data_IF_974808080844
#
_entry.id   IF_974808080844
#
_cell.length_a   1.000
_cell.length_b   1.000
_cell.length_c   1.000
_cell.angle_alpha   90.00
_cell.angle_beta   90.00
_cell.angle_gamma   90.00
#
_symmetry.space_group_name_H-M   'P 1'
#
loop_
_entity.id
_entity.type
_entity.pdbx_description
1 polymer ?
#
# COMPACT_ATOMS: atom_id res chain seq x y z
N UNK A 1 39.88 11.46 17.58
CA UNK A 1 39.12 11.89 16.01
C UNK A 1 38.47 11.20 15.09
N UNK A 2 39.27 10.21 14.67
CA UNK A 2 38.37 9.40 13.52
C UNK A 2 36.82 8.86 13.88
N UNK A 3 36.59 8.56 15.40
CA UNK A 3 35.48 8.55 15.40
C UNK A 3 34.10 9.07 15.21
N UNK A 4 34.72 10.83 15.56
CA UNK A 4 33.93 11.67 15.30
C UNK A 4 33.01 11.89 14.04
N UNK A 5 34.04 11.75 13.15
CA UNK A 5 33.57 11.92 11.34
C UNK A 5 32.63 10.79 10.63
N UNK A 6 33.38 9.70 11.41
CA UNK A 6 32.24 7.95 10.93
C UNK A 6 31.20 8.13 11.56
N UNK A 7 31.20 8.66 13.22
CA UNK A 7 29.01 9.00 13.27
C UNK A 7 28.49 9.89 12.74
N UNK A 8 29.50 11.08 12.76
CA UNK A 8 28.77 12.05 11.48
C UNK A 8 28.20 12.20 10.26
N UNK A 9 29.29 11.28 9.45
CA UNK A 9 28.72 10.82 8.53
C UNK A 9 27.35 9.35 8.86
N UNK A 10 27.27 8.88 9.34
CA UNK A 10 26.51 7.68 9.88
C UNK A 10 25.05 8.79 10.38
N UNK A 11 25.09 9.84 11.42
CA UNK A 11 24.13 10.52 11.24
C UNK A 11 23.56 11.25 10.21
N UNK A 12 24.04 11.44 9.29
CA UNK A 12 23.76 12.34 8.03
C UNK A 12 22.88 11.01 7.04
N UNK A 13 23.20 9.79 7.07
CA UNK A 13 21.91 8.70 6.33
C UNK A 13 20.70 8.68 6.78
N UNK A 14 20.11 8.33 5.86
CA UNK A 14 18.35 8.29 6.42
C UNK A 14 17.99 6.72 7.31
N UNK A 15 17.33 7.54 8.11
CA UNK A 15 17.18 6.42 9.08
C UNK A 15 16.04 5.41 8.56
N UNK A 16 16.78 3.56 8.78
CA UNK A 16 15.26 2.81 8.24
C UNK A 16 14.15 3.18 9.14
N UNK A 17 13.23 2.78 8.71
CA UNK A 17 12.00 2.87 9.26
C UNK A 17 10.79 2.16 9.50
N UNK A 18 10.46 1.21 9.58
CA UNK A 18 9.34 0.49 9.35
C UNK A 18 7.77 0.99 10.18
N UNK A 19 6.87 1.63 9.01
CA UNK A 19 5.40 2.21 9.01
C UNK A 19 4.69 1.07 9.56
N UNK A 20 4.31 0.81 10.41
CA UNK A 20 3.13 0.17 11.04
C UNK A 20 1.44 1.17 10.71
N UNK A 21 0.89 0.90 9.54
CA UNK A 21 -0.04 2.17 9.26
C UNK A 21 -1.88 1.30 9.12
N UNK A 22 -2.28 1.81 10.19
CA UNK A 22 -3.17 2.10 10.80
C UNK A 22 -4.33 2.99 9.72
N UNK A 23 -5.78 2.76 10.26
CA UNK A 23 -6.87 3.79 9.45
C UNK A 23 -6.38 5.16 9.32
N UNK A 24 -6.82 5.44 8.36
CA UNK A 24 -6.20 7.15 7.79
C UNK A 24 -4.54 7.37 8.27
N UNK A 25 -3.66 6.37 7.91
CA UNK A 25 -2.27 6.34 8.23
C UNK A 25 -1.63 6.56 7.12
N UNK A 26 -2.24 7.08 5.44
CA UNK A 26 -1.97 6.60 3.82
C UNK A 26 -1.19 7.78 3.84
N UNK A 27 -1.75 9.17 4.30
CA UNK A 27 -1.14 10.64 4.30
C UNK A 27 0.39 10.60 5.04
N UNK A 28 0.17 10.19 6.16
CA UNK A 28 1.48 9.95 7.26
C UNK A 28 2.36 9.07 6.47
N UNK A 29 1.72 8.52 5.45
CA UNK A 29 2.91 7.45 5.02
C UNK A 29 3.54 7.69 3.66
N UNK A 30 2.71 8.53 3.21
CA UNK A 30 3.67 9.47 1.93
C UNK A 30 4.22 10.26 2.62
N UNK A 31 3.82 10.80 3.38
CA UNK A 31 4.94 12.13 4.13
C UNK A 31 6.47 11.19 4.26
N UNK A 32 5.95 10.41 4.90
CA UNK A 32 7.63 9.58 5.33
C UNK A 32 8.25 8.83 3.73
N UNK A 33 7.53 8.33 3.02
CA UNK A 33 8.43 8.76 1.79
C UNK A 33 8.65 9.46 1.09
N UNK A 34 8.42 11.03 1.38
CA UNK A 34 9.01 11.83 1.15
C UNK A 34 9.78 12.75 1.60
N UNK A 35 10.17 12.02 2.90
CA UNK A 35 11.25 12.96 4.19
C UNK A 35 12.54 12.61 3.40
N UNK A 36 13.97 13.17 3.53
CA UNK A 36 14.98 12.44 3.32
C UNK A 36 15.68 12.07 4.54
N UNK A 37 14.92 12.37 5.96
CA UNK A 37 15.83 12.18 6.92
C UNK A 37 15.21 10.64 7.40
N UNK A 38 14.19 9.73 6.39
CA UNK A 38 14.40 8.68 6.32
C UNK A 38 14.21 8.00 5.59
N UNK A 39 14.31 6.13 5.66
CA UNK A 39 14.20 5.07 4.68
C UNK A 39 13.07 4.02 4.62
N UNK A 40 11.85 4.12 4.33
CA UNK A 40 10.92 3.02 4.79
C UNK A 40 11.45 1.37 4.31
N UNK A 41 11.55 0.80 4.97
CA UNK A 41 12.04 -0.33 5.20
C UNK A 41 11.22 -1.47 4.53
N UNK A 42 10.94 -2.32 4.41
CA UNK A 42 10.13 -3.83 4.00
C UNK A 42 9.89 -4.57 4.58
N UNK A 43 11.16 -4.73 5.39
CA UNK A 43 10.62 -5.75 6.60
C UNK A 43 10.73 -4.48 8.18
N UNK A 44 9.75 -4.65 9.35
CA UNK A 44 10.73 -4.83 10.36
C UNK A 44 11.99 -5.11 10.96
N UNK A 45 12.64 -5.78 10.52
CA UNK A 45 13.72 -6.91 11.02
C UNK A 45 14.96 -5.94 10.36
N UNK A 46 14.87 -4.88 9.44
CA UNK A 46 15.63 -4.36 9.01
C UNK A 46 15.53 -2.98 9.22
N UNK A 47 14.63 -2.25 10.09
CA UNK A 47 14.27 -0.79 10.41
C UNK A 47 14.86 -0.36 11.69
N UNK A 48 14.87 0.26 12.39
CA UNK A 48 15.81 1.24 13.58
C UNK A 48 14.76 1.76 14.52
N UNK A 49 13.19 2.05 13.88
CA UNK A 49 12.31 2.72 14.56
C UNK A 49 11.09 2.27 13.83
N UNK A 50 9.78 1.71 14.66
CA UNK A 50 8.80 1.47 14.43
C UNK A 50 7.63 3.09 14.20
N UNK A 51 6.99 3.31 13.49
CA UNK A 51 6.31 4.49 13.48
C UNK A 51 5.09 3.81 12.99
N UNK A 52 4.49 4.13 13.98
CA UNK A 52 2.58 4.07 14.33
C UNK A 52 1.79 5.57 13.58
N UNK A 53 1.26 4.66 12.44
CA UNK A 53 0.61 5.79 11.46
C UNK A 53 -1.42 5.79 11.23
N UNK A 54 -2.08 6.79 12.01
CA UNK A 54 -3.28 6.33 11.91
C UNK A 54 -3.69 5.38 13.14
N UNK A 55 -4.87 5.56 13.18
CA UNK A 55 -5.68 4.68 14.29
C UNK A 55 -5.43 3.57 13.58
N UNK A 56 -4.97 2.37 15.23
CA UNK A 56 -4.86 1.55 15.45
C UNK A 56 -6.00 0.82 15.63
N UNK A 57 -6.74 -0.56 15.40
CA UNK A 57 -8.20 -0.86 15.56
C UNK A 57 -7.89 -1.66 16.69
N UNK A 58 -8.95 -2.09 17.86
CA UNK A 58 -8.93 -3.16 18.73
C UNK A 58 -8.35 -3.99 18.10
N UNK A 59 -9.53 -5.10 17.04
CA UNK A 59 -8.63 -6.35 16.65
C UNK A 59 -7.48 -5.96 16.23
N UNK A 60 -6.50 -5.29 16.01
CA UNK A 60 -5.26 -5.39 15.12
C UNK A 60 -4.12 -5.02 16.27
N UNK A 61 -4.84 -5.26 17.72
CA UNK A 61 -3.76 -4.97 18.75
C UNK A 61 -2.64 -5.86 18.69
N UNK A 62 -2.84 -7.10 18.87
CA UNK A 62 -1.97 -8.33 18.76
C UNK A 62 -1.23 -8.29 17.88
N UNK A 63 -1.65 -7.94 16.31
CA UNK A 63 -0.58 -7.80 15.49
C UNK A 63 -0.20 -6.93 15.48
N UNK A 64 0.11 -5.37 15.96
CA UNK A 64 0.68 -4.47 16.45
C UNK A 64 2.03 -4.61 17.23
N UNK A 65 1.15 -5.33 18.63
CA UNK A 65 2.65 -5.84 19.57
C UNK A 65 3.42 -6.95 18.48
N UNK A 66 2.70 -7.64 17.80
CA UNK A 66 3.46 -8.70 17.42
C UNK A 66 5.04 -8.04 16.48
N UNK A 67 4.44 -6.95 15.43
CA UNK A 67 5.40 -6.31 14.39
C UNK A 67 6.05 -5.04 15.07
N UNK A 68 5.67 -4.69 16.04
CA UNK A 68 6.81 -3.82 17.10
C UNK A 68 7.68 -4.10 17.10
N UNK A 69 7.77 -5.44 18.03
CA UNK A 69 8.25 -6.22 18.17
C UNK A 69 9.60 -7.34 17.73
N UNK A 70 9.15 -7.07 15.90
CA UNK A 70 10.32 -7.79 15.27
C UNK A 70 11.04 -6.28 14.71
N UNK A 71 10.81 -5.20 15.29
CA UNK A 71 12.33 -4.32 15.35
C UNK A 71 12.97 -4.65 15.88
N UNK A 72 14.38 -4.65 15.81
CA UNK A 72 15.26 -5.03 16.49
C UNK A 72 15.29 -3.61 17.34
N UNK A 73 16.19 -4.31 18.36
CA UNK A 73 16.54 -3.77 19.96
C UNK A 73 18.09 -3.30 19.92
N UNK A 74 18.42 -2.17 20.22
CA UNK A 74 17.52 -0.66 21.05
C UNK A 74 16.57 -0.40 19.82
N UNK A 75 15.80 0.28 19.64
CA UNK A 75 14.63 0.88 18.70
C UNK A 75 14.10 1.81 19.27
N UNK A 76 13.19 3.21 18.38
CA UNK A 76 12.88 4.09 18.65
C UNK A 76 11.44 3.73 18.24
N UNK A 77 10.19 4.23 19.25
CA UNK A 77 8.61 4.02 18.37
C UNK A 77 8.45 5.46 18.20
N UNK A 78 7.89 5.79 16.86
CA UNK A 78 7.56 7.05 17.11
C UNK A 78 5.95 6.58 16.41
N UNK A 79 4.98 8.06 17.25
CA UNK A 79 3.65 7.78 17.12
C UNK A 79 3.03 8.90 16.57
N UNK A 80 2.63 8.61 15.37
CA UNK A 80 1.68 9.48 14.55
C UNK A 80 0.39 9.27 14.57
N UNK A 81 -0.42 9.44 15.27
CA UNK A 81 -2.24 8.56 15.73
C UNK A 81 -2.32 9.11 16.71
N UNK A 82 -3.63 9.12 16.58
CA UNK A 82 -5.06 9.94 16.78
C UNK A 82 -5.29 8.41 18.51
N UNK A 83 -4.90 7.14 18.48
CA UNK A 83 -4.93 6.20 18.90
C UNK A 83 -3.98 6.70 20.54
N UNK A 84 -4.07 5.97 21.34
CA UNK A 84 -3.51 6.57 23.08
C UNK A 84 -2.29 5.37 22.67
N UNK A 85 -1.22 5.76 22.91
CA UNK A 85 0.16 5.11 23.07
C UNK A 85 -0.19 4.21 24.28
N UNK A 86 0.24 2.97 24.42
CA UNK A 86 -0.01 1.84 25.05
C UNK A 86 1.22 2.24 26.39
N UNK A 87 0.43 2.15 27.27
CA UNK A 87 1.17 2.46 28.82
C UNK A 87 2.40 1.76 28.53
N UNK A 88 2.97 0.81 28.40
CA UNK A 88 4.28 -0.05 28.29
C UNK A 88 5.36 0.64 27.52
N UNK A 89 4.49 1.85 26.36
CA UNK A 89 5.74 2.73 25.69
C UNK A 89 5.74 3.75 25.85
N UNK A 90 4.67 4.37 26.99
CA UNK A 90 4.15 6.14 27.44
C UNK A 90 5.77 6.82 28.24
N UNK A 91 7.01 5.94 28.48
CA UNK A 91 7.57 6.71 28.84
C UNK A 91 9.04 6.54 27.93
N UNK A 92 9.26 5.79 26.21
CA UNK A 92 9.97 6.04 25.61
C UNK A 92 9.73 6.22 24.43
N UNK A 93 7.98 6.13 23.51
CA UNK A 93 7.98 6.62 22.53
C UNK A 93 7.84 8.41 22.10
N UNK A 94 8.13 8.49 21.16
CA UNK A 94 8.23 10.00 20.68
C UNK A 94 7.13 10.31 20.16
N UNK A 95 5.65 11.15 20.64
CA UNK A 95 4.70 11.48 19.97
C UNK A 95 5.23 12.36 19.61
N UNK A 96 4.26 12.88 18.12
CA UNK A 96 5.05 14.03 16.75
C UNK A 96 3.40 14.24 16.49
N UNK A 97 2.79 14.99 16.65
CA UNK A 97 1.85 15.56 15.92
C UNK A 97 2.02 16.33 14.53
N UNK A 98 0.80 16.21 14.12
CA UNK A 98 0.79 16.14 12.20
C UNK A 98 1.35 17.15 11.83
N UNK A 99 1.68 18.44 12.91
CA UNK A 99 2.37 19.85 12.06
C UNK A 99 3.87 19.76 11.91
N UNK A 100 4.47 18.93 12.48
CA UNK A 100 5.57 18.41 12.75
C UNK A 100 6.53 17.46 11.54
N UNK A 101 7.99 17.88 11.29
CA UNK A 101 8.64 16.93 10.12
C UNK A 101 8.53 15.80 10.86
N UNK A 102 7.57 14.72 11.06
CA UNK A 102 7.77 13.38 11.40
C UNK A 102 9.04 12.52 10.99
N UNK A 103 9.69 12.82 9.97
CA UNK A 103 11.40 11.80 9.63
C UNK A 103 12.42 12.80 10.64
N UNK A 104 12.38 14.09 10.48
CA UNK A 104 13.52 14.93 11.45
C UNK A 104 13.35 14.34 12.76
N UNK A 105 12.44 14.38 13.26
CA UNK A 105 12.04 14.03 14.85
C UNK A 105 12.41 12.88 15.09
N UNK A 106 12.41 11.20 13.96
CA UNK A 106 12.93 9.78 13.93
C UNK A 106 13.99 10.09 14.13
N UNK A 107 14.83 10.74 13.12
CA UNK A 107 16.47 10.81 12.86
C UNK A 107 16.96 11.27 14.26
N UNK A 108 16.26 12.63 15.14
CA UNK A 108 16.81 13.72 15.89
C UNK A 108 16.70 12.02 17.23
N UNK A 109 15.33 11.50 17.41
CA UNK A 109 15.18 10.25 18.54
C UNK A 109 16.61 9.13 18.50
N UNK A 110 16.84 8.82 16.89
CA UNK A 110 17.42 7.71 16.85
C UNK A 110 18.73 8.17 17.30
N UNK A 111 19.50 9.65 16.83
CA UNK A 111 20.65 10.07 17.36
C UNK A 111 20.95 10.17 19.03
N UNK A 112 19.86 10.46 19.36
CA UNK A 112 19.62 10.42 20.83
C UNK A 112 19.90 9.33 21.62
N UNK A 113 18.98 7.93 20.76
CA UNK A 113 19.74 6.53 21.59
C UNK A 113 21.02 6.42 21.20
N UNK A 114 21.86 6.55 19.71
CA UNK A 114 23.24 6.26 19.74
C UNK A 114 23.57 6.80 20.60
N UNK A 115 23.69 8.15 21.34
CA UNK A 115 24.68 8.78 21.67
C UNK A 115 24.06 8.24 23.87
N UNK A 116 23.05 7.37 23.99
CA UNK A 116 22.86 7.28 25.31
C UNK A 116 21.96 8.36 26.15
N UNK A 117 21.05 9.29 25.42
CA UNK A 117 20.61 10.11 26.01
C UNK A 117 18.91 10.15 25.85
N UNK A 118 18.79 9.10 25.08
CA UNK A 118 17.36 8.42 25.37
C UNK A 118 17.16 6.52 25.05
N UNK A 119 16.34 6.30 26.29
CA UNK A 119 15.94 4.67 26.05
C UNK A 119 14.95 4.39 24.86
N UNK A 120 15.90 3.39 24.30
CA UNK A 120 15.38 2.65 23.87
C UNK A 120 13.80 1.94 24.01
N UNK A 121 12.46 1.60 23.07
CA UNK A 121 11.35 0.90 23.53
C UNK A 121 11.81 -0.49 23.92
N UNK A 122 10.81 -0.56 24.70
CA UNK A 122 10.59 -2.23 25.57
C UNK A 122 9.40 -2.85 24.82
N UNK A 123 9.99 -4.41 24.79
CA UNK A 123 9.13 -5.14 24.02
C UNK A 123 7.36 -5.14 24.72
N UNK A 124 6.38 -5.38 23.70
CA UNK A 124 4.96 -5.32 24.46
C UNK A 124 4.58 -6.87 24.02
N UNK A 125 5.02 -7.45 23.38
CA UNK A 125 4.64 -9.18 24.05
C UNK A 125 5.85 -9.66 25.04
N UNK A 126 4.77 -10.56 26.27
CA UNK A 126 5.79 -10.98 26.93
C UNK A 126 6.68 -12.13 26.43
N UNK A 127 7.96 -12.19 27.21
CA UNK A 127 9.26 -13.05 26.54
C UNK A 127 8.49 -14.98 26.62
N UNK A 128 8.71 -15.49 25.20
CA UNK A 128 8.44 -16.53 25.54
C UNK A 128 9.46 -17.60 25.90
N UNK A 129 9.51 -18.20 26.61
CA UNK A 129 10.20 -19.60 27.07
C UNK A 129 10.95 -20.02 25.64
N UNK A 130 11.60 -20.47 25.37
CA UNK A 130 12.73 -20.83 24.40
C UNK A 130 11.40 -22.55 23.90
N UNK A 131 11.58 -22.60 22.66
CA UNK A 131 10.64 -23.59 22.99
C UNK A 131 10.98 -24.99 22.88
N UNK A 132 11.06 -25.81 24.31
CA UNK A 132 11.35 -27.16 24.16
C UNK A 132 11.94 -27.69 22.90
N UNK A 133 13.09 -28.02 22.58
CA UNK A 133 14.27 -28.58 21.40
C UNK A 133 13.83 -29.74 21.25
N UNK A 134 13.41 -30.49 22.65
CA UNK A 134 12.64 -31.86 22.14
C UNK A 134 11.39 -32.00 21.62
N UNK A 135 10.83 -32.54 20.36
CA UNK A 135 9.41 -32.91 20.16
C UNK A 135 8.70 -33.83 21.26
N UNK A 136 7.50 -34.24 20.83
CA UNK A 136 6.68 -35.50 21.41
C UNK A 136 6.74 -36.69 20.39
N UNK A 137 7.17 -37.00 20.55
CA UNK A 137 7.17 -38.08 19.25
C UNK A 137 8.49 -38.95 18.44
N UNK A 138 8.48 -40.27 18.09
CA UNK A 138 9.61 -40.80 17.13
C UNK A 138 10.40 -39.81 16.31
N UNK A 139 11.77 -40.10 16.33
CA UNK A 139 12.66 -39.36 15.37
C UNK A 139 13.18 -37.77 16.43
N UNK A 140 12.51 -37.47 16.92
CA UNK A 140 12.75 -36.30 17.82
C UNK A 140 12.53 -36.50 19.90
N UNK A 141 12.71 -37.99 20.00
CA UNK A 141 12.07 -38.53 21.63
C UNK A 141 11.02 -39.03 21.48
N UNK A 142 10.20 -39.59 20.47
CA UNK A 142 8.80 -39.84 20.46
C UNK A 142 9.24 -41.51 19.43
N UNK A 143 7.97 -42.29 19.38
CA UNK A 143 7.95 -43.35 19.37
C UNK A 143 7.40 -43.45 17.64
N UNK A 144 8.39 -44.06 16.54
CA UNK A 144 8.22 -44.07 15.19
C UNK A 144 8.93 -43.26 14.25
N UNK A 145 9.56 -43.43 13.13
CA UNK A 145 10.45 -42.56 12.24
C UNK A 145 9.34 -41.34 11.89
N UNK A 146 8.41 -41.72 11.64
CA UNK A 146 7.51 -40.62 11.20
C UNK A 146 6.39 -39.85 12.01
N UNK A 147 6.40 -40.04 13.30
CA UNK A 147 5.40 -39.94 14.47
C UNK A 147 6.04 -38.52 15.36
N UNK A 148 4.91 -38.20 15.72
CA UNK A 148 4.97 -37.35 16.80
C UNK A 148 4.95 -36.07 16.61
N UNK A 149 5.39 -34.98 17.19
CA UNK A 149 4.95 -33.31 17.43
C UNK A 149 6.22 -32.71 17.45
N UNK A 150 7.31 -32.66 16.29
CA UNK A 150 8.59 -31.86 16.72
C UNK A 150 8.19 -30.25 16.95
N UNK A 151 8.48 -30.04 17.73
CA UNK A 151 8.44 -28.71 18.52
C UNK A 151 6.77 -28.30 18.53
N UNK A 152 6.07 -29.08 18.82
CA UNK A 152 4.56 -28.74 19.20
C UNK A 152 3.42 -29.13 17.72
N UNK A 153 4.48 -29.22 17.09
CA UNK A 153 3.77 -29.25 15.41
C UNK A 153 3.47 -30.51 14.65
N UNK A 154 2.61 -31.05 14.26
CA UNK A 154 2.63 -32.29 13.60
C UNK A 154 3.59 -32.25 12.68
N UNK A 155 4.10 -33.10 12.27
CA UNK A 155 4.67 -33.10 10.81
C UNK A 155 3.72 -33.02 9.52
N UNK A 156 4.03 -31.99 8.78
CA UNK A 156 3.42 -31.90 7.53
C UNK A 156 3.65 -33.01 6.73
N UNK A 157 2.13 -33.15 6.20
CA UNK A 157 2.54 -34.88 5.17
C UNK A 157 2.47 -33.69 3.88
N UNK A 158 3.01 -34.14 3.19
CA UNK A 158 3.34 -33.55 1.57
C UNK A 158 1.79 -33.78 0.48
N UNK A 159 2.13 -32.73 0.00
CA UNK A 159 0.43 -32.67 -0.44
C UNK A 159 1.54 -32.31 -2.22
N UNK A 160 0.50 -32.35 -3.67
CA UNK A 160 0.90 -32.66 -4.43
C UNK A 160 1.11 -31.15 -4.95
N UNK A 161 2.19 -30.76 -5.51
CA UNK A 161 2.41 -29.08 -6.00
C UNK A 161 1.42 -28.84 -7.21
N UNK A 162 1.15 -27.64 -7.16
CA UNK A 162 -0.08 -27.41 -8.54
C UNK A 162 0.70 -27.17 -9.86
N UNK A 163 2.15 -27.14 -10.04
CA UNK A 163 2.79 -26.29 -11.20
C UNK A 163 3.90 -27.81 -12.02
N UNK A 164 3.99 -28.81 -10.94
CA UNK A 164 5.31 -29.46 -11.43
C UNK A 164 4.62 -30.88 -10.80
N UNK A 165 3.84 -31.10 -9.75
CA UNK A 165 3.56 -32.33 -9.34
C UNK A 165 4.96 -32.91 -8.36
N UNK A 166 5.85 -32.40 -7.84
CA UNK A 166 6.43 -31.93 -6.46
C UNK A 166 5.39 -32.15 -5.40
N UNK A 167 5.96 -33.13 -4.49
CA UNK A 167 5.12 -33.23 -3.22
C UNK A 167 6.14 -32.59 -2.30
N UNK A 168 5.23 -31.34 -1.67
CA UNK A 168 5.91 -30.54 -0.99
C UNK A 168 4.92 -30.25 0.39
N UNK A 169 5.53 -30.05 1.33
CA UNK A 169 4.84 -29.70 2.98
C UNK A 169 4.05 -28.57 2.59
N UNK A 170 2.85 -28.10 2.54
CA UNK A 170 1.82 -27.13 2.72
C UNK A 170 2.27 -25.99 4.17
N UNK A 171 2.35 -25.25 3.56
CA UNK A 171 2.40 -23.81 4.75
C UNK A 171 1.80 -22.96 4.89
N UNK A 172 1.04 -22.89 5.87
CA UNK A 172 0.15 -21.68 5.66
C UNK A 172 0.47 -20.97 7.22
N UNK A 173 -0.15 -19.73 6.81
CA UNK A 173 0.35 -18.32 7.58
C UNK A 173 -0.93 -17.44 7.36
N UNK A 174 -0.86 -16.46 8.54
CA UNK A 174 -1.40 -15.15 8.19
C UNK A 174 -0.75 -13.85 8.06
N UNK A 175 -1.00 -13.31 7.18
CA UNK A 175 -0.38 -12.12 6.03
C UNK A 175 -1.28 -10.70 6.25
N UNK A 176 -0.67 -9.76 6.79
CA UNK A 176 -1.34 -8.51 7.41
C UNK A 176 -1.53 -8.39 8.82
N UNK A 177 -2.28 -7.63 9.66
CA UNK A 177 -2.40 -6.03 8.93
C UNK A 177 -1.96 -5.30 8.42
N UNK A 178 -0.07 -5.34 9.03
CA UNK A 178 0.71 -4.36 8.78
C UNK A 178 1.61 -4.79 7.97
N UNK A 179 0.99 -5.87 6.75
CA UNK A 179 2.33 -6.05 5.65
C UNK A 179 2.47 -4.56 5.18
N UNK A 180 3.75 -4.88 4.32
CA UNK A 180 3.83 -3.79 2.97
C UNK A 180 3.72 -4.39 2.08
N UNK A 181 3.25 -5.73 2.01
CA UNK A 181 2.75 -6.19 0.69
C UNK A 181 1.23 -6.22 0.37
N UNK A 182 0.76 -5.88 1.32
CA UNK A 182 -0.92 -5.34 1.30
C UNK A 182 -1.30 -4.25 1.80
N UNK A 183 -2.63 -3.79 1.20
CA UNK A 183 -3.14 -2.76 1.75
C UNK A 183 -3.56 -2.89 3.38
N UNK A 184 -3.01 -1.87 3.82
CA UNK A 184 -3.21 -1.36 5.46
C UNK A 184 -4.54 -2.25 5.60
N UNK A 185 -4.79 -2.74 6.74
CA UNK A 185 -5.79 -3.77 7.29
C UNK A 185 -6.12 -4.77 6.74
N UNK A 186 -6.00 -4.52 5.36
CA UNK A 186 -6.11 -6.47 4.82
C UNK A 186 -5.44 -7.57 5.50
N UNK A 187 -6.22 -9.08 5.87
CA UNK A 187 -5.85 -10.14 6.42
C UNK A 187 -6.20 -10.93 5.31
N UNK A 188 -5.18 -12.21 4.72
CA UNK A 188 -4.76 -13.30 4.57
C UNK A 188 -4.20 -13.96 5.01
N UNK A 189 -5.50 -15.46 5.03
CA UNK A 189 -4.26 -16.89 5.15
C UNK A 189 -4.01 -17.04 4.08
N UNK A 190 -3.10 -17.84 3.55
CA UNK A 190 -2.24 -17.85 2.46
C UNK A 190 -1.66 -19.61 2.81
N UNK A 191 -1.91 -20.17 1.84
CA UNK A 191 -1.27 -21.33 1.30
C UNK A 191 -0.36 -21.53 0.60
N UNK A 192 0.77 -21.59 1.53
CA UNK A 192 1.69 -22.02 -0.14
C UNK A 192 2.37 -23.22 -0.53
N UNK A 193 2.44 -24.07 -1.47
CA UNK A 193 3.19 -25.71 -1.81
C UNK A 193 4.48 -24.97 -2.36
N UNK A 194 5.65 -24.92 -1.74
CA UNK A 194 7.07 -24.00 -1.92
C UNK A 194 6.54 -22.43 -2.23
N UNK A 195 6.62 -21.96 -3.69
CA UNK A 195 6.62 -20.88 -3.83
C UNK A 195 4.96 -20.77 -4.51
N UNK A 196 4.70 -21.29 -4.69
CA UNK A 196 2.83 -21.71 -5.19
C UNK A 196 2.08 -21.06 -4.43
N UNK A 197 1.20 -20.43 -4.82
CA UNK A 197 0.22 -20.21 -3.44
C UNK A 197 -0.99 -21.20 -4.25
N UNK A 198 -1.25 -21.93 -2.78
CA UNK A 198 -2.32 -23.07 -3.03
C UNK A 198 -3.55 -23.11 -2.61
N UNK A 199 -3.76 -21.80 -1.92
CA UNK A 199 -4.63 -21.43 -1.13
C UNK A 199 -4.91 -19.71 -0.72
N UNK A 200 -5.52 -19.24 -1.18
CA UNK A 200 -6.17 -17.54 -0.15
C UNK A 200 -7.03 -17.45 -0.02
N UNK A 201 -7.57 -16.83 1.44
CA UNK A 201 -8.75 -16.17 2.25
C UNK A 201 -8.23 -15.18 2.75
N UNK A 202 -9.15 -14.41 2.59
CA UNK A 202 -9.44 -13.09 2.63
C UNK A 202 -9.91 -12.61 4.15
N UNK A 203 -9.63 -13.00 5.01
CA UNK A 203 -9.95 -12.96 6.75
C UNK A 203 -10.26 -11.56 7.04
N UNK A 204 -9.65 -10.21 6.26
CA UNK A 204 -10.25 -8.76 7.04
C UNK A 204 -9.65 -7.74 5.70
N UNK A 205 -11.17 -7.18 5.15
CA UNK A 205 -10.62 -6.26 4.40
C UNK A 205 -9.62 -5.33 4.49
N UNK A 206 -9.08 -4.47 3.63
CA UNK A 206 -8.42 -2.86 3.81
C UNK A 206 -9.13 -2.24 4.28
N UNK A 207 -8.49 -1.32 4.91
CA UNK A 207 -9.18 -0.12 6.15
C UNK A 207 -9.39 0.67 4.56
N UNK A 208 -11.01 1.14 4.54
CA UNK A 208 -11.13 2.10 3.78
C UNK A 208 -10.75 3.35 3.47
N UNK A 209 -10.50 3.76 2.39
CA UNK A 209 -9.75 5.14 2.04
C UNK A 209 -10.50 6.56 1.50
N UNK A 210 -10.16 7.77 1.87
CA UNK A 210 -10.20 9.05 1.61
C UNK A 210 -10.00 9.21 0.01
N UNK A 211 -10.66 9.40 -0.99
CA UNK A 211 -9.70 10.10 -2.07
C UNK A 211 -9.81 11.65 -1.91
N UNK A 212 -9.20 12.46 -2.28
CA UNK A 212 -8.77 13.70 -2.48
C UNK A 212 -10.21 14.95 -2.43
N UNK A 213 -9.80 15.56 -1.83
CA UNK A 213 -11.33 16.17 -1.25
C UNK A 213 -12.31 16.81 -2.58
N UNK A 214 -11.34 17.34 -3.29
CA UNK A 214 -12.12 17.76 -4.76
C UNK A 214 -12.89 16.92 -5.31
N UNK A 215 -12.74 15.73 -5.40
CA UNK A 215 -13.86 14.38 -5.72
C UNK A 215 -15.06 14.71 -5.20
N UNK A 216 -14.74 14.54 -4.11
CA UNK A 216 -16.31 14.80 -3.18
C UNK A 216 -17.01 15.98 -3.58
N UNK A 217 -16.42 17.02 -3.72
CA UNK A 217 -17.13 18.50 -3.45
C UNK A 217 -17.37 18.31 -5.37
N UNK A 218 -17.16 18.20 -5.77
CA UNK A 218 -17.62 17.82 -7.54
C UNK A 218 -18.72 16.86 -7.62
N UNK A 219 -19.05 16.17 -6.55
CA UNK A 219 -20.70 15.58 -6.76
C UNK A 219 -21.66 16.62 -6.82
N UNK A 220 -21.65 17.84 -5.68
CA UNK A 220 -22.65 18.76 -5.55
C UNK A 220 -22.14 19.82 -6.58
N UNK A 221 -21.12 20.62 -6.66
CA UNK A 221 -20.55 21.60 -6.98
C UNK A 221 -19.64 21.78 -7.95
N UNK A 222 -19.60 22.67 -8.81
CA UNK A 222 -18.73 22.85 -10.26
C UNK A 222 -17.44 23.48 -9.30
N UNK A 223 -16.52 22.55 -9.82
CA UNK A 223 -14.99 22.73 -9.38
C UNK A 223 -14.22 22.59 -10.65
N UNK A 224 -12.90 22.96 -10.54
CA UNK A 224 -12.09 23.42 -11.72
C UNK A 224 -11.62 21.97 -11.86
N UNK A 225 -11.45 21.59 -13.40
CA UNK A 225 -11.67 20.25 -13.87
C UNK A 225 -9.88 20.32 -13.40
N UNK A 226 -8.84 21.01 -13.48
CA UNK A 226 -7.31 21.55 -13.49
C UNK A 226 -7.48 20.74 -11.84
N UNK A 227 -7.97 20.88 -11.08
CA UNK A 227 -8.03 20.58 -9.58
C UNK A 227 -8.47 18.45 -9.85
N UNK A 228 -9.04 18.47 -10.47
CA UNK A 228 -10.07 17.16 -10.39
C UNK A 228 -8.88 16.03 -11.24
N UNK A 229 -8.03 17.16 -12.00
CA UNK A 229 -7.26 15.98 -12.93
C UNK A 229 -6.11 16.08 -12.65
N UNK A 230 -5.77 16.60 -12.10
CA UNK A 230 -4.36 16.86 -11.18
C UNK A 230 -4.45 16.01 -9.97
N UNK A 231 -5.60 15.86 -9.14
CA UNK A 231 -5.90 14.71 -8.30
C UNK A 231 -5.75 13.40 -8.47
N UNK A 232 -6.23 13.28 -10.09
CA UNK A 232 -6.59 12.36 -10.74
C UNK A 232 -4.46 11.41 -10.93
N UNK A 233 -3.85 12.20 -11.77
CA UNK A 233 -3.01 12.16 -11.85
C UNK A 233 -2.13 11.68 -10.79
N UNK A 234 -1.89 12.46 -9.89
CA UNK A 234 -0.98 12.32 -8.35
C UNK A 234 -1.51 10.80 -8.08
N UNK A 235 -2.71 10.11 -8.08
CA UNK A 235 -3.18 8.81 -7.69
C UNK A 235 -3.33 7.96 -8.06
N UNK A 236 -3.12 8.07 -9.52
CA UNK A 236 -2.63 7.20 -10.24
C UNK A 236 -0.95 7.13 -10.47
N UNK A 237 -0.45 7.89 -10.25
CA UNK A 237 0.87 7.90 -10.51
C UNK A 237 1.95 7.51 -9.09
N UNK A 238 1.07 7.89 -7.88
CA UNK A 238 1.44 7.16 -6.47
C UNK A 238 0.85 5.70 -6.37
N UNK A 239 0.02 5.11 -7.22
CA UNK A 239 -0.27 3.66 -7.28
C UNK A 239 0.79 2.71 -8.30
N UNK A 240 1.36 3.72 -9.33
CA UNK A 240 2.74 2.90 -10.02
C UNK A 240 3.72 3.06 -9.21
N UNK A 241 4.21 3.98 -8.73
CA UNK A 241 5.33 4.23 -7.62
C UNK A 241 4.79 3.45 -6.56
N UNK A 242 4.21 2.69 -5.90
CA UNK A 242 4.18 1.73 -5.22
C UNK A 242 4.17 0.28 -5.81
N UNK A 243 3.70 0.04 -7.25
CA UNK A 243 4.04 -0.98 -7.57
C UNK A 243 5.68 -0.92 -7.39
N UNK A 244 6.35 -0.13 -8.54
CA UNK A 244 8.08 0.02 -8.46
C UNK A 244 8.40 -0.12 -7.45
N UNK A 245 8.25 0.20 -6.39
CA UNK A 245 8.40 -0.07 -4.37
C UNK A 245 8.45 -1.61 -4.27
N UNK A 246 7.23 -1.95 -4.45
CA UNK A 246 7.04 -3.30 -4.52
C UNK A 246 7.68 -4.55 -5.66
N UNK A 247 8.45 -4.01 -6.37
CA UNK A 247 9.39 -4.56 -7.59
C UNK A 247 10.85 -4.73 -7.51
N UNK A 248 11.15 -3.73 -5.88
CA UNK A 248 12.34 -3.15 -5.66
C UNK A 248 13.56 -1.87 -6.51
N UNK A 249 12.28 -1.58 -7.25
CA UNK A 249 12.89 0.01 -8.15
C UNK A 249 12.61 1.18 -7.26
N UNK A 250 13.02 0.76 -6.04
CA UNK A 250 12.77 2.22 -4.44
C UNK A 250 13.41 3.58 -5.34
N UNK A 251 14.55 3.57 -6.05
CA UNK A 251 14.94 5.00 -6.49
C UNK A 251 13.83 5.68 -7.37
N UNK A 252 13.30 4.79 -8.22
CA UNK A 252 12.46 5.00 -9.03
C UNK A 252 11.10 5.38 -8.59
N UNK A 253 10.62 4.56 -7.50
CA UNK A 253 9.37 5.06 -6.89
C UNK A 253 9.54 6.45 -5.85
N UNK A 254 10.84 6.38 -5.39
CA UNK A 254 10.72 8.08 -4.61
C UNK A 254 10.82 8.83 -5.51
N UNK A 255 11.73 8.77 -6.67
CA UNK A 255 11.81 10.30 -7.77
C UNK A 255 10.44 10.23 -8.10
N UNK A 256 9.33 9.67 -8.66
CA UNK A 256 8.14 9.40 -8.84
C UNK A 256 7.28 10.19 -7.94
N UNK A 257 7.33 9.88 -6.78
CA UNK A 257 6.69 10.36 -5.38
C UNK A 257 7.32 11.47 -5.46
N UNK A 258 8.68 12.00 -5.28
CA UNK A 258 8.65 13.31 -5.52
C UNK A 258 8.16 14.51 -6.69
N UNK A 259 8.10 13.96 -7.88
CA UNK A 259 7.73 14.03 -8.55
C UNK A 259 5.94 15.34 -8.76
N UNK A 260 5.62 13.72 -7.91
CA UNK A 260 3.85 13.82 -7.97
C UNK A 260 3.31 14.73 -7.21
N UNK A 261 4.48 14.82 -5.61
CA UNK A 261 4.52 15.78 -4.75
C UNK A 261 3.99 17.67 -5.53
N UNK A 262 4.88 17.75 -6.66
CA UNK A 262 5.19 18.93 -7.13
C UNK A 262 4.39 18.69 -8.34
N UNK A 263 3.28 18.57 -8.59
CA UNK A 263 2.84 18.39 -9.67
C UNK A 263 1.90 19.25 -10.41
N UNK A 264 2.11 20.00 -11.32
CA UNK A 264 1.56 21.10 -11.94
C UNK A 264 0.74 20.89 -13.12
N UNK A 265 0.10 22.00 -13.76
CA UNK A 265 -0.55 21.94 -14.86
C UNK A 265 0.62 22.21 -16.33
N UNK A 266 0.52 21.28 -17.27
CA UNK A 266 1.94 21.55 -18.38
C UNK A 266 2.71 21.08 -17.81
N UNK A 267 2.65 19.84 -17.39
CA UNK A 267 3.62 18.88 -17.15
C UNK A 267 3.67 17.66 -17.93
N UNK A 268 4.13 17.20 -18.60
CA UNK A 268 3.97 15.99 -19.63
C UNK A 268 4.17 14.50 -18.81
N UNK A 269 4.00 13.48 -18.83
CA UNK A 269 4.01 12.42 -18.50
C UNK A 269 5.53 12.20 -18.43
N UNK A 270 6.27 12.20 -18.91
CA UNK A 270 7.51 12.31 -19.26
C UNK A 270 8.54 12.71 -18.22
N UNK A 271 8.00 14.15 -18.30
CA UNK A 271 8.42 14.96 -17.38
C UNK A 271 8.07 14.64 -15.95
N UNK A 272 7.28 14.17 -15.65
CA UNK A 272 6.84 13.43 -14.23
C UNK A 272 8.18 11.97 -14.01
N UNK A 273 8.10 10.79 -14.87
CA UNK A 273 8.69 9.90 -15.06
C UNK A 273 9.39 9.65 -15.74
N UNK A 274 10.27 8.78 -15.80
CA UNK A 274 11.38 8.32 -16.54
C UNK A 274 10.44 7.21 -17.38
N UNK A 275 10.10 7.15 -18.68
CA UNK A 275 9.53 6.29 -19.42
C UNK A 275 10.00 5.00 -19.88
N UNK A 276 11.71 4.65 -19.57
CA UNK A 276 12.28 3.98 -19.15
C UNK A 276 11.57 2.48 -18.19
N UNK A 277 11.87 3.50 -17.33
CA UNK A 277 11.35 2.77 -16.04
C UNK A 277 10.06 1.84 -16.26
N UNK A 278 9.00 2.81 -16.47
CA UNK A 278 7.53 2.55 -16.56
C UNK A 278 7.50 0.99 -17.87
N UNK A 279 8.18 1.24 -19.14
CA UNK A 279 8.86 -0.07 -19.92
C UNK A 279 9.30 -1.16 -18.88
N UNK A 280 10.34 -1.07 -18.10
CA UNK A 280 10.63 -1.92 -17.50
C UNK A 280 9.25 -3.13 -16.00
N UNK A 281 8.60 -2.30 -16.04
CA UNK A 281 7.45 -2.97 -15.43
C UNK A 281 6.29 -3.92 -16.72
N UNK A 282 6.78 -4.01 -17.46
CA UNK A 282 6.28 -5.41 -18.67
C UNK A 282 6.76 -6.61 -18.39
N UNK A 283 8.48 -6.15 -18.10
CA UNK A 283 9.34 -7.30 -17.63
C UNK A 283 9.44 -7.85 -16.15
N UNK A 284 8.61 -7.52 -15.48
CA UNK A 284 8.32 -7.89 -14.07
C UNK A 284 7.13 -9.28 -14.02
N UNK A 285 7.29 -10.45 -13.36
CA UNK A 285 7.11 -11.53 -12.75
C UNK A 285 5.30 -10.75 -12.59
N UNK A 286 4.44 -11.95 -13.37
CA UNK A 286 3.35 -11.72 -13.41
C UNK A 286 2.39 -10.69 -14.20
N UNK A 287 3.30 -10.01 -15.02
CA UNK A 287 2.77 -8.64 -15.58
C UNK A 287 1.59 -9.56 -16.62
N UNK A 288 1.66 -10.67 -17.19
CA UNK A 288 0.91 -11.20 -17.85
C UNK A 288 -0.58 -11.89 -17.24
N UNK A 289 0.06 -11.93 -16.07
CA UNK A 289 -0.94 -12.56 -15.07
C UNK A 289 -2.27 -11.82 -14.58
N UNK A 290 -3.23 -12.78 -14.01
CA UNK A 290 -4.41 -11.83 -13.07
C UNK A 290 -5.51 -11.39 -14.09
N UNK A 291 -5.41 -12.33 -14.94
CA UNK A 291 -6.46 -11.50 -16.11
C UNK A 291 -8.30 -11.85 -15.63
N UNK A 292 -8.93 -11.08 -15.72
CA UNK A 292 -10.04 -10.62 -14.75
C UNK A 292 -11.58 -11.69 -15.97
N UNK A 293 -11.83 -12.73 -15.64
CA UNK A 293 -13.02 -13.86 -16.75
C UNK A 293 -14.36 -13.33 -16.26
N UNK A 294 -15.13 -13.85 -17.45
CA UNK A 294 -16.53 -13.93 -17.42
C UNK A 294 -17.61 -13.02 -16.60
N UNK A 295 -17.82 -13.27 -15.52
CA UNK A 295 -18.90 -12.32 -14.76
C UNK A 295 -18.10 -11.30 -13.79
N UNK A 296 -17.31 -12.21 -13.71
CA UNK A 296 -15.95 -10.86 -12.29
C UNK A 296 -15.81 -9.50 -13.08
N UNK A 297 -15.85 -9.22 -14.42
CA UNK A 297 -15.48 -8.16 -15.15
C UNK A 297 -16.90 -7.24 -14.72
N UNK A 298 -18.10 -7.96 -14.55
CA UNK A 298 -19.16 -6.76 -13.86
C UNK A 298 -18.60 -5.72 -12.96
N UNK A 299 -18.39 -6.77 -11.67
CA UNK A 299 -17.75 -6.47 -10.45
C UNK A 299 -16.65 -5.43 -10.10
N UNK A 300 -16.05 -5.13 -11.58
CA UNK A 300 -15.36 -4.06 -11.94
C UNK A 300 -15.72 -2.51 -11.99
N UNK A 301 -15.30 -1.30 -11.56
CA UNK A 301 -15.56 0.17 -11.19
C UNK A 301 -13.98 0.76 -11.92
N UNK A 302 -14.15 1.72 -12.65
CA UNK A 302 -13.66 2.68 -12.99
C UNK A 302 -12.06 2.36 -14.06
N UNK A 303 -10.47 2.27 -13.02
CA UNK A 303 -9.99 1.79 -14.56
C UNK A 303 -9.77 0.54 -14.56
N UNK A 304 -9.80 -0.49 -13.33
CA UNK A 304 -10.07 -1.81 -13.54
C UNK A 304 -11.09 -2.26 -14.60
N UNK A 305 -12.29 -1.75 -14.79
CA UNK A 305 -12.82 -1.85 -16.13
C UNK A 305 -13.15 -1.88 -16.99
N UNK A 306 -11.84 -0.71 -17.36
CA UNK A 306 -11.74 -0.33 -18.24
C UNK A 306 -10.50 -1.00 -18.61
N UNK A 307 -9.97 -1.52 -18.10
CA UNK A 307 -8.42 -2.42 -18.38
C UNK A 307 -9.77 -3.22 -18.69
N UNK A 308 -10.03 -3.85 -18.57
CA UNK A 308 -11.30 -4.85 -19.30
C UNK A 308 -11.88 -5.16 -19.95
N UNK A 309 -11.75 -3.84 -20.85
CA UNK A 309 -12.93 -3.01 -22.23
C UNK A 309 -13.90 -2.45 -21.97
N UNK A 310 -14.49 -1.98 -20.69
CA UNK A 310 -15.53 -1.32 -20.32
C UNK A 310 -14.69 0.30 -20.77
N UNK A 311 -15.83 0.79 -21.62
CA UNK A 311 -15.84 2.16 -22.02
C UNK A 311 -16.40 2.97 -21.25
N UNK A 312 -17.09 2.38 -20.04
CA UNK A 312 -18.07 3.84 -19.41
C UNK A 312 -17.39 4.44 -18.64
N UNK A 313 -17.42 5.45 -18.22
CA UNK A 313 -16.69 6.63 -17.62
C UNK A 313 -17.71 8.02 -17.92
N UNK A 314 -17.42 8.32 -16.24
CA UNK A 314 -18.74 9.25 -16.21
C UNK A 314 -18.59 10.98 -17.09
N UNK A 315 -16.96 11.26 -17.16
CA UNK A 315 -16.23 12.41 -17.80
C UNK A 315 -17.24 12.39 -19.12
N UNK A 316 -17.62 11.42 -19.84
CA UNK A 316 -18.15 11.22 -21.01
C UNK A 316 -19.46 11.81 -21.09
N UNK A 317 -20.24 12.68 -20.02
CA UNK A 317 -21.63 13.05 -19.80
C UNK A 317 -21.50 13.99 -19.40
N UNK A 318 -20.03 14.76 -19.12
CA UNK A 318 -20.04 16.37 -18.79
C UNK A 318 -19.51 16.92 -19.88
N UNK A 319 -20.58 18.61 -20.05
CA UNK A 319 -20.32 18.83 -21.11
C UNK A 319 -18.89 19.64 -21.17
N UNK A 320 -18.42 19.95 -19.96
CA UNK A 320 -17.13 20.99 -20.06
C UNK A 320 -15.72 19.35 -20.89
N UNK A 321 -15.81 18.40 -20.37
CA UNK A 321 -15.17 17.51 -20.22
C UNK A 321 -15.38 17.36 -21.70
N UNK A 322 -16.52 17.21 -22.46
CA UNK A 322 -16.63 16.74 -24.00
C UNK A 322 -15.79 17.82 -24.46
N UNK A 323 -16.06 19.52 -24.05
CA UNK A 323 -15.44 20.83 -25.11
C UNK A 323 -14.11 20.28 -24.70
N UNK A 324 -13.08 20.01 -23.80
CA UNK A 324 -12.24 19.54 -23.85
C UNK A 324 -11.57 18.25 -24.78
N UNK A 325 -12.36 18.00 -25.34
CA UNK A 325 -12.08 16.69 -26.13
C UNK A 325 -11.95 15.07 -25.57
N UNK A 326 -12.27 15.07 -24.17
CA UNK A 326 -12.43 13.37 -23.50
C UNK A 326 -12.88 12.94 -23.92
N UNK A 327 -12.13 11.24 -24.14
CA UNK A 327 -12.45 10.48 -24.32
C UNK A 327 -11.71 9.37 -23.66
N UNK A 328 -12.53 8.20 -23.08
CA UNK A 328 -11.86 6.99 -22.14
C UNK A 328 -10.60 6.24 -22.63
N UNK A 329 -9.74 6.05 -22.18
CA UNK A 329 -8.90 5.26 -22.60
C UNK A 329 -9.17 3.92 -21.89
N UNK A 330 -8.81 2.66 -23.27
CA UNK A 330 -9.59 1.07 -22.66
C UNK A 330 -8.60 0.49 -22.89
N UNK A 331 -8.09 -0.48 -22.22
CA UNK A 331 -7.30 -2.09 -22.35
C UNK A 331 -8.62 -2.68 -22.95
N UNK A 332 -7.87 -3.84 -22.91
CA UNK A 332 -8.75 -4.94 -23.83
C UNK A 332 -8.35 -6.41 -23.05
N UNK A 333 -7.11 -6.96 -22.39
CA UNK A 333 -6.83 -8.17 -22.21
C UNK A 333 -6.86 -8.37 -20.67
N UNK A 334 -7.26 -7.13 -19.87
CA UNK A 334 -7.57 -7.53 -18.36
C UNK A 334 -6.38 -7.54 -17.87
N UNK A 335 -5.21 -7.96 -18.05
CA UNK A 335 -4.08 -8.49 -17.24
C UNK A 335 -3.77 -7.45 -16.26
N UNK A 336 -2.44 -7.83 -15.55
CA UNK A 336 -1.74 -6.68 -14.54
C UNK A 336 -1.43 -5.69 -15.87
N UNK A 337 -0.44 -6.06 -16.71
CA UNK A 337 0.04 -4.95 -17.06
C UNK A 337 -1.08 -4.16 -17.96
N UNK A 338 -1.96 -4.80 -18.21
CA UNK A 338 -2.95 -3.96 -19.04
C UNK A 338 -3.75 -2.79 -17.86
N UNK A 339 -4.00 -3.11 -16.20
CA UNK A 339 -4.27 -2.68 -15.26
C UNK A 339 -3.05 -1.19 -15.19
N UNK A 340 -1.97 -1.53 -15.35
CA UNK A 340 -0.98 -0.65 -14.67
C UNK A 340 -0.75 0.25 -16.06
N UNK A 341 -1.18 0.08 -17.32
CA UNK A 341 -1.00 0.92 -18.85
C UNK A 341 -2.19 1.49 -18.49
N UNK A 342 -3.32 1.18 -17.96
CA UNK A 342 -4.61 2.10 -17.57
C UNK A 342 -4.25 2.97 -16.85
N UNK A 343 -3.49 2.79 -15.34
CA UNK A 343 -3.33 3.91 -14.79
C UNK A 343 -2.05 5.15 -15.51
N UNK A 344 -1.11 4.71 -16.55
CA UNK A 344 -0.07 5.10 -16.71
C UNK A 344 -1.08 6.25 -17.62
N UNK A 345 -1.80 5.87 -18.51
CA UNK A 345 -2.63 6.01 -19.43
C UNK A 345 -3.40 7.02 -18.89
N UNK A 346 -4.51 7.31 -18.20
CA UNK A 346 -5.23 7.87 -17.59
C UNK A 346 -4.56 9.04 -16.95
N UNK A 347 -3.18 8.86 -16.00
CA UNK A 347 -2.76 9.43 -15.89
C UNK A 347 -2.07 10.89 -16.54
N UNK A 348 -1.62 10.12 -17.75
CA UNK A 348 -0.96 11.08 -18.98
C UNK A 348 -2.37 11.83 -19.74
N UNK A 349 -3.28 11.18 -19.81
CA UNK A 349 -4.13 12.31 -20.62
C UNK A 349 -5.26 13.58 -19.30
N UNK A 350 -4.99 12.55 -18.09
CA UNK A 350 -5.20 13.67 -16.84
C UNK A 350 -4.37 15.40 -17.24
N UNK A 351 -3.06 14.99 -17.16
CA UNK A 351 -2.35 16.21 -17.26
C UNK A 351 -2.75 17.04 -18.23
N UNK A 352 -2.52 15.81 -19.68
CA UNK A 352 -3.23 17.05 -20.37
C UNK A 352 -4.37 17.49 -20.84
N UNK A 353 -5.52 17.02 -20.21
CA UNK A 353 -6.65 17.75 -19.63
C UNK A 353 -6.91 18.63 -18.60
N UNK A 354 -5.80 18.40 -17.12
CA UNK A 354 -5.49 19.65 -16.44
C UNK A 354 -4.93 20.49 -17.13
N UNK A 355 -3.97 20.42 -18.12
CA UNK A 355 -3.00 22.06 -18.72
C UNK A 355 -4.52 22.39 -19.43
N UNK A 356 -5.25 21.72 -20.40
CA UNK A 356 -6.35 22.47 -21.23
C UNK A 356 -7.35 23.07 -20.35
N UNK A 357 -7.76 22.67 -19.30
CA UNK A 357 -8.66 22.76 -18.80
C UNK A 357 -8.19 24.37 -18.18
N UNK A 358 -6.86 24.48 -17.40
CA UNK A 358 -5.89 25.97 -17.01
C UNK A 358 -6.38 26.90 -18.37
N UNK A 359 -6.04 26.47 -19.36
CA UNK A 359 -6.23 27.54 -20.26
C UNK A 359 -7.18 28.37 -20.59
N UNK A 360 -8.55 27.54 -20.53
CA UNK A 360 -9.98 27.77 -20.29
C UNK A 360 -10.78 28.37 -18.96
N UNK A 361 -9.93 28.11 -18.03
CA UNK A 361 -10.80 27.89 -16.88
C UNK A 361 -11.72 27.00 -16.70
N UNK A 362 -11.66 26.08 -17.27
CA UNK A 362 -12.81 25.13 -17.18
C UNK A 362 -13.64 24.44 -16.26
N UNK A 363 -14.97 24.68 -15.87
CA UNK A 363 -15.04 24.07 -14.21
C UNK A 363 -16.11 23.11 -14.78
N UNK A 364 -16.00 21.52 -13.52
CA UNK A 364 -16.90 20.69 -13.77
C UNK A 364 -18.09 20.66 -13.85
N UNK A 365 -19.52 19.97 -14.10
CA UNK A 365 -20.74 20.51 -14.43
C UNK A 365 -21.11 19.09 -13.04
N UNK A 366 -22.05 19.61 -12.16
CA UNK A 366 -22.22 18.81 -11.04
C UNK A 366 -23.66 18.05 -11.68
N UNK A 367 -23.67 16.75 -11.32
CA UNK A 367 -24.49 15.45 -11.81
C UNK A 367 -24.88 14.83 -10.94
N UNK A 368 -24.76 15.37 -9.45
CA UNK A 368 -24.55 13.82 -8.05
C UNK A 368 -23.79 12.87 -8.38
N UNK A 369 -22.78 12.87 -9.57
CA UNK A 369 -21.94 11.62 -9.58
C UNK A 369 -20.22 12.24 -10.23
N UNK A 370 -19.39 11.69 -9.84
CA UNK A 370 -18.15 12.57 -10.59
C UNK A 370 -17.29 10.91 -10.90
N UNK A 371 -16.40 10.88 -11.90
CA UNK A 371 -15.91 10.05 -12.38
C UNK A 371 -14.43 10.24 -11.33
N UNK A 372 -14.11 9.34 -10.18
CA UNK A 372 -13.47 9.29 -9.59
C UNK A 372 -12.02 8.53 -9.94
N UNK A 373 -10.81 8.37 -9.28
CA UNK A 373 -9.96 7.37 -9.72
C UNK A 373 -9.59 6.12 -9.63
N UNK A 374 -10.74 6.00 -8.89
CA UNK A 374 -11.10 4.63 -9.05
C UNK A 374 -12.64 4.10 -8.82
N UNK A 375 -13.50 4.87 -9.92
CA UNK A 375 -14.58 4.68 -10.79
C UNK A 375 -15.70 5.36 -10.21
N UNK A 376 -16.82 5.63 -10.40
CA UNK A 376 -17.62 6.57 -10.02
C UNK A 376 -18.35 6.84 -8.50
N UNK A 377 -18.05 7.51 -8.53
CA UNK A 377 -18.33 8.12 -6.68
C UNK A 377 -19.90 8.80 -7.08
N UNK A 378 -20.72 8.60 -6.17
CA UNK A 378 -22.23 8.75 -5.60
C UNK A 378 -22.01 9.12 -4.06
N UNK A 379 -23.32 9.99 -3.37
CA UNK A 379 -23.55 9.84 -2.14
C UNK A 379 -24.13 8.68 -1.85
N UNK A 380 -24.36 8.01 -2.59
CA UNK A 380 -25.12 6.62 -2.43
C UNK A 380 -24.64 5.34 -2.46
N UNK A 381 -23.63 5.30 -3.56
CA UNK A 381 -22.60 3.91 -3.83
C UNK A 381 -21.44 4.56 -4.35
N UNK A 382 -20.78 4.30 -3.52
CA UNK A 382 -19.12 4.37 -3.65
C UNK A 382 -18.53 3.53 -4.58
N UNK A 383 -17.27 3.44 -5.03
CA UNK A 383 -16.74 1.93 -6.22
C UNK A 383 -16.87 1.29 -5.38
N UNK A 384 -16.74 0.22 -6.09
CA UNK A 384 -16.85 -1.26 -5.67
C UNK A 384 -15.62 -1.54 -5.47
N UNK A 385 -15.67 -2.44 -4.20
CA UNK A 385 -14.42 -3.18 -3.88
C UNK A 385 -14.27 -4.49 -4.43
N UNK A 386 -13.14 -4.83 -4.62
CA UNK A 386 -13.03 -6.00 -5.47
C UNK A 386 -12.21 -6.96 -4.88
N UNK A 387 -11.99 -6.72 -3.38
CA UNK A 387 -11.16 -7.64 -3.13
C UNK A 387 -11.36 -9.18 -2.82
N UNK A 388 -12.67 -9.23 -3.05
CA UNK A 388 -14.02 -10.53 -3.50
C UNK A 388 -13.19 -11.58 -4.26
N UNK A 389 -12.84 -10.68 -5.50
CA UNK A 389 -11.82 -11.11 -6.62
C UNK A 389 -10.70 -11.43 -6.65
N UNK A 390 -9.83 -11.81 -5.77
CA UNK A 390 -8.51 -11.91 -5.79
C UNK A 390 -8.04 -13.43 -5.49
N UNK A 391 -9.23 -14.24 -4.56
CA UNK A 391 -8.88 -15.45 -4.72
C UNK A 391 -8.63 -16.50 -5.94
N UNK A 392 -9.11 -16.32 -6.86
CA UNK A 392 -9.41 -16.93 -8.11
C UNK A 392 -8.51 -17.03 -9.23
N UNK A 393 -7.90 -15.48 -8.61
CA UNK A 393 -6.59 -14.50 -9.63
C UNK A 393 -5.30 -14.84 -9.03
N UNK A 394 -5.22 -15.65 -8.18
CA UNK A 394 -3.78 -15.38 -7.31
C UNK A 394 -3.73 -17.53 -6.80
N UNK A 395 -4.58 -18.30 -6.48
CA UNK A 395 -3.98 -19.52 -6.57
C UNK A 395 -3.55 -19.86 -7.46
N UNK A 396 -2.62 -20.72 -7.92
CA UNK A 396 -1.97 -21.41 -8.68
C UNK A 396 -0.71 -20.24 -9.41
N UNK A 397 -0.39 -19.47 -9.06
CA UNK A 397 0.44 -18.18 -9.08
C UNK A 397 2.10 -18.17 -8.04
N UNK A 398 3.02 -18.38 -8.76
CA UNK A 398 3.87 -17.80 -7.56
C UNK A 398 3.61 -16.83 -7.22
N UNK A 399 4.46 -16.98 -5.54
CA UNK A 399 4.20 -15.32 -4.90
C UNK A 399 4.77 -13.97 -5.23
N UNK A 400 5.57 -14.33 -6.35
CA UNK A 400 5.84 -13.11 -7.02
C UNK A 400 4.89 -12.56 -7.91
N UNK A 401 4.35 -13.21 -8.86
CA UNK A 401 3.12 -13.26 -9.83
C UNK A 401 2.13 -12.89 -8.74
N UNK A 402 1.45 -13.14 -8.08
CA UNK A 402 0.41 -13.09 -7.06
C UNK A 402 0.68 -11.64 -6.75
N UNK A 403 1.88 -11.19 -5.34
CA UNK A 403 2.05 -9.92 -5.13
C UNK A 403 1.97 -9.10 -6.50
N UNK A 404 2.53 -9.06 -7.62
CA UNK A 404 2.32 -8.39 -8.84
C UNK A 404 0.58 -8.05 -9.02
N UNK A 405 -0.06 -9.48 -9.26
CA UNK A 405 -1.65 -9.51 -9.64
C UNK A 405 -2.36 -8.63 -8.42
N UNK A 406 -1.67 -8.21 -6.74
CA UNK A 406 -2.59 -8.00 -5.97
C UNK A 406 -2.38 -6.24 -6.31
N UNK A 407 -0.67 -5.64 -6.27
CA UNK A 407 -0.49 -4.47 -6.97
C UNK A 407 -1.19 -4.10 -8.02
N UNK A 408 -2.26 -4.32 -8.45
CA UNK A 408 -2.36 -4.23 -9.58
C UNK A 408 -3.77 -3.36 -9.80
N UNK A 409 -4.21 -3.99 -8.41
CA UNK A 409 -5.76 -3.04 -8.16
C UNK A 409 -5.47 -1.91 -7.09
N UNK A 410 -6.66 -1.30 -6.98
CA UNK A 410 -6.43 -0.07 -5.91
C UNK A 410 -7.78 -0.93 -4.84
N UNK A 411 -7.30 -1.75 -4.08
CA UNK A 411 -8.28 -2.64 -3.21
C UNK A 411 -9.44 -2.15 -2.18
N UNK A 412 -8.29 -0.74 -1.54
CA UNK A 412 -9.25 -0.39 -0.18
C UNK A 412 -10.83 0.04 -0.89
N UNK A 413 -11.84 -0.05 -0.16
CA UNK A 413 -13.32 0.43 -0.58
C UNK A 413 -12.98 2.10 -0.06
N UNK A 414 -13.92 3.10 -0.72
CA UNK A 414 -13.64 4.24 -0.61
C UNK A 414 -14.93 4.76 0.37
N UNK A 415 -14.42 5.16 1.26
CA UNK A 415 -15.35 5.74 2.52
C UNK A 415 -16.20 7.12 1.66
N UNK A 416 -17.46 7.68 1.76
CA UNK A 416 -18.03 8.32 1.39
C UNK A 416 -17.88 9.40 3.00
N UNK A 417 -16.77 10.49 2.47
CA UNK A 417 -16.63 11.31 3.93
C UNK A 417 -17.76 12.25 3.47
N UNK A 418 -19.15 12.95 3.86
CA UNK A 418 -19.29 14.14 4.10
C UNK A 418 -18.66 15.92 3.92
N UNK A 419 -19.28 16.43 3.30
CA UNK A 419 -18.41 17.79 3.05
C UNK A 419 -17.78 18.38 4.25
N UNK A 420 -18.92 18.37 5.70
CA UNK A 420 -17.98 18.61 6.53
C UNK A 420 -16.68 18.06 7.18
N UNK A 421 -16.19 16.77 6.66
CA UNK A 421 -15.03 16.13 7.21
C UNK A 421 -13.68 16.29 6.05
N UNK A 422 -14.61 16.55 4.88
CA UNK A 422 -13.95 17.03 3.66
C UNK A 422 -13.03 18.22 3.52
N UNK A 423 -13.98 19.06 4.55
CA UNK A 423 -13.09 20.92 4.57
C UNK A 423 -12.10 20.52 5.99
N UNK A 424 -11.79 19.65 6.82
CA UNK A 424 -11.40 19.29 7.94
C UNK A 424 -9.62 18.30 7.52
N UNK A 425 -9.55 17.92 6.12
CA UNK A 425 -8.82 17.31 5.58
C UNK A 425 -7.63 18.13 4.91
N UNK A 426 -7.97 19.45 4.72
CA UNK A 426 -7.74 20.22 3.38
C UNK A 426 -7.24 21.56 3.98
N UNK A 427 -7.00 21.72 5.59
CA UNK A 427 -6.77 22.73 6.64
C UNK A 427 -5.54 21.96 7.37
N UNK A 428 -5.41 20.82 7.33
CA UNK A 428 -4.18 20.21 7.86
C UNK A 428 -2.80 20.12 7.03
#
# INVERSE_FOLDING_TARGET
MAVNWLQRLANQTPVPVFPIVGRAGEAALEALYLSPAVMVAQSPKHARAAVVLGTIDENDQEAFRCVHDQVPAPRITAWSSTTKVPRELSASAIVVEVSEDLGQRIQRAVQALDAGDQSGAVNLCPDQPPAPWKGVGDGHGGEGMMGGKPYGRPMAMPEEDLRDGLQLDPLAFSMGPFSPLLPPGMVARVTLHGDVIAGWELVSRPYERTLPSVFYRAVDEPVAITDLELARAAWHLRRLAAVLQLNGLRAHAQRLRHNVAELQPGQSIADVTNAGVLRSLRWVAGAGKGVVKGESRIRLSGPAARAVGNAKDARQNDPAYVALGFAPIVQKEGTCDSRWKQWLGEAEQALALAEAAARNGAMSSPSGSVESPVGPLTKSAPPLDCSDLLPPLLIGLEWSEAMSVLSSFDLPAVRYAGLAQAQRSDAV
#
